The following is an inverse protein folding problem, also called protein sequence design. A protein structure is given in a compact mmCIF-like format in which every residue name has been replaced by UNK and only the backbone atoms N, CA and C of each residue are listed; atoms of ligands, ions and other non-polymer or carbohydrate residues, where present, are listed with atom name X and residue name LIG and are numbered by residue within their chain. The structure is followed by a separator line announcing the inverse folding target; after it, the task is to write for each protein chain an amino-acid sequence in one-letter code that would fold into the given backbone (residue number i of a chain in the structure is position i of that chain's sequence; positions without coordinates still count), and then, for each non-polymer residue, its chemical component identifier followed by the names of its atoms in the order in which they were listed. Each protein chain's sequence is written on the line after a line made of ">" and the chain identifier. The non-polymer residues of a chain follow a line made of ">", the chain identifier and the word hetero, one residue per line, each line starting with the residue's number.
data_IF_630033226739
#
_entry.id   IF_630033226739
#
_cell.length_a   1.000
_cell.length_b   1.000
_cell.length_c   1.000
_cell.angle_alpha   90.00
_cell.angle_beta   90.00
_cell.angle_gamma   90.00
#
_symmetry.space_group_name_H-M   'P 1'
#
loop_
_entity.id
_entity.type
_entity.pdbx_description
1 polymer ?
#
# COMPACT_ATOMS: atom_id res chain seq x y z
N UNK A 1 0.39 -18.07 8.62
CA UNK A 1 -0.25 -16.56 7.60
C UNK A 1 0.33 -15.97 7.39
N UNK A 2 0.52 -16.03 5.64
CA UNK A 2 1.54 -14.99 5.12
C UNK A 2 0.84 -13.23 5.43
N UNK A 3 1.32 -12.47 5.67
CA UNK A 3 1.21 -10.85 5.66
C UNK A 3 2.39 -10.31 4.65
N UNK A 4 1.95 -9.18 4.06
CA UNK A 4 2.70 -8.01 3.45
C UNK A 4 2.17 -6.87 2.99
N UNK A 5 2.45 -6.46 2.36
CA UNK A 5 1.72 -4.69 1.82
C UNK A 5 2.07 -4.84 0.20
N UNK A 6 0.94 -4.31 -0.59
CA UNK A 6 0.70 -4.21 -1.83
C UNK A 6 0.24 -2.78 -1.90
N UNK A 7 1.26 -2.09 -3.08
CA UNK A 7 1.30 -0.89 -3.00
C UNK A 7 0.72 -1.00 -4.54
N UNK A 8 0.02 0.18 -5.19
CA UNK A 8 -0.30 0.45 -6.30
C UNK A 8 -0.08 2.00 -6.90
N UNK A 9 1.23 2.12 -7.94
CA UNK A 9 0.81 3.57 -7.99
C UNK A 9 0.76 3.77 -9.94
N UNK A 10 0.58 5.33 -10.19
CA UNK A 10 0.04 5.68 -11.56
C UNK A 10 1.81 5.50 -12.26
N UNK A 11 3.09 5.49 -11.87
CA UNK A 11 4.28 5.47 -12.70
C UNK A 11 4.66 4.43 -11.62
N UNK A 12 5.69 3.98 -12.35
CA UNK A 12 7.11 3.13 -11.84
C UNK A 12 7.70 4.00 -10.86
N UNK A 13 7.94 3.37 -9.23
CA UNK A 13 8.26 3.88 -8.07
C UNK A 13 9.47 3.52 -7.91
N UNK A 14 10.82 3.88 -8.24
CA UNK A 14 12.22 3.88 -7.72
C UNK A 14 12.40 3.22 -6.36
N UNK A 15 11.20 4.35 -5.46
CA UNK A 15 11.81 4.60 -4.00
C UNK A 15 11.73 2.48 -3.36
N UNK A 16 10.43 2.14 -4.37
CA UNK A 16 9.94 0.84 -4.15
C UNK A 16 10.97 -0.26 -4.46
N UNK A 17 11.54 0.10 -5.71
CA UNK A 17 12.59 -1.12 -5.80
C UNK A 17 14.03 -0.68 -5.93
N UNK A 18 14.66 0.16 -5.09
CA UNK A 18 15.85 0.37 -4.97
C UNK A 18 16.14 0.48 -3.73
N UNK A 19 15.19 0.60 -2.45
CA UNK A 19 15.59 0.18 -1.43
C UNK A 19 16.52 -0.59 -0.43
N UNK A 20 17.62 -0.54 -0.75
CA UNK A 20 18.32 -2.18 0.05
C UNK A 20 17.61 -2.46 1.35
N UNK A 21 17.36 -3.98 1.44
CA UNK A 21 16.75 -4.44 2.46
C UNK A 21 15.20 -4.26 2.88
N UNK A 22 14.58 -3.48 1.81
CA UNK A 22 13.14 -3.24 1.93
C UNK A 22 12.39 -3.38 0.25
N UNK A 23 13.12 -4.05 -0.64
CA UNK A 23 13.32 -4.34 -1.72
C UNK A 23 11.58 -4.35 -1.85
N UNK A 24 10.41 -4.00 -3.05
CA UNK A 24 9.27 -4.30 -2.99
C UNK A 24 9.63 -4.83 -4.78
N UNK A 25 8.80 -6.42 -4.64
CA UNK A 25 9.00 -6.46 -6.26
C UNK A 25 7.66 -6.44 -6.65
N UNK A 26 7.59 -5.83 -8.59
CA UNK A 26 6.58 -5.90 -8.90
C UNK A 26 6.58 -7.06 -9.82
N UNK A 27 5.20 -7.07 -9.30
CA UNK A 27 4.17 -8.53 -9.75
C UNK A 27 3.31 -7.84 -10.87
N UNK A 28 2.73 -6.96 -11.25
CA UNK A 28 2.02 -6.64 -12.81
C UNK A 28 2.39 -5.28 -12.86
N UNK A 29 2.52 -5.02 -14.18
CA UNK A 29 1.99 -3.56 -15.13
C UNK A 29 0.80 -3.77 -15.81
N UNK A 30 -0.23 -3.07 -15.82
CA UNK A 30 -1.19 -3.13 -16.79
C UNK A 30 -2.28 -2.22 -16.28
N UNK A 31 -2.69 -1.28 -17.56
CA UNK A 31 -3.58 0.01 -17.90
C UNK A 31 -2.69 1.20 -16.82
N UNK A 32 -1.29 1.28 -16.87
CA UNK A 32 -0.62 2.40 -16.56
C UNK A 32 -0.58 2.29 -14.78
N UNK A 33 -0.89 1.25 -14.51
CA UNK A 33 -1.05 1.13 -13.06
C UNK A 33 0.32 -0.07 -12.88
N UNK A 34 1.32 0.53 -11.46
CA UNK A 34 2.34 -0.70 -11.23
C UNK A 34 1.52 -1.19 -9.93
N UNK A 35 2.24 -2.51 -10.17
CA UNK A 35 2.14 -3.34 -8.63
C UNK A 35 2.99 -4.02 -7.57
N UNK A 36 3.06 -3.49 -6.89
CA UNK A 36 4.19 -3.95 -6.22
C UNK A 36 3.83 -4.60 -4.75
N UNK A 37 4.47 -5.47 -4.85
CA UNK A 37 4.07 -6.60 -3.02
C UNK A 37 5.66 -6.56 -2.55
N UNK A 38 5.34 -6.92 -1.43
CA UNK A 38 6.41 -7.22 -0.46
C UNK A 38 5.84 -8.28 0.67
N UNK A 39 6.50 -9.23 0.65
CA UNK A 39 5.96 -9.91 2.00
C UNK A 39 6.80 -9.12 2.89
N UNK A 40 6.26 -9.32 4.39
CA UNK A 40 6.81 -8.79 5.80
C UNK A 40 6.39 -9.60 6.65
N UNK A 41 7.42 -10.09 7.18
CA UNK A 41 7.77 -10.90 8.91
C UNK A 41 7.66 -10.29 10.03
N UNK A 42 7.82 -9.22 9.77
CA UNK A 42 8.12 -8.01 11.27
C UNK A 42 6.75 -6.86 11.28
N UNK A 43 7.06 -6.03 12.41
CA UNK A 43 6.18 -4.91 12.11
C UNK A 43 6.57 -3.15 11.49
N UNK A 44 7.14 -3.81 11.05
CA UNK A 44 8.02 -2.39 10.43
C UNK A 44 7.12 -1.17 9.61
N UNK A 45 6.51 -1.72 8.71
CA UNK A 45 5.27 -0.78 8.28
C UNK A 45 4.02 -0.44 8.96
N UNK A 46 3.60 -1.90 9.64
CA UNK A 46 2.29 -1.75 10.41
C UNK A 46 2.65 -2.80 12.10
N UNK A 47 1.90 -2.48 12.52
CA UNK A 47 1.72 -3.30 13.90
C UNK A 47 0.32 -4.24 13.89
N UNK A 48 0.36 -5.36 13.87
CA UNK A 48 -1.24 -5.63 14.02
C UNK A 48 -2.18 -6.02 15.76
N UNK A 49 -2.99 -5.14 15.69
CA UNK A 49 -3.88 -4.85 16.32
C UNK A 49 -5.16 -6.56 16.59
N UNK A 50 -5.39 -6.98 15.88
CA UNK A 50 -5.92 -8.14 15.86
C UNK A 50 -6.20 -8.62 14.05
N UNK A 51 -6.84 -9.80 14.26
CA UNK A 51 -7.62 -10.40 12.67
C UNK A 51 -7.63 -9.68 11.51
N UNK A 52 -8.12 -8.47 12.20
CA UNK A 52 -9.14 -7.28 11.23
C UNK A 52 -8.34 -5.82 11.03
N UNK A 53 -6.88 -5.14 12.06
CA UNK A 53 -6.85 -4.77 11.76
C UNK A 53 -5.32 -4.55 12.46
N UNK A 54 -4.80 -3.23 12.01
CA UNK A 54 -3.29 -2.81 12.30
C UNK A 54 -3.10 -1.34 12.84
N UNK A 55 -1.89 -0.95 12.69
CA UNK A 55 -1.66 0.52 12.83
C UNK A 55 -0.49 0.83 12.15
N UNK A 56 -0.16 1.65 11.66
CA UNK A 56 1.15 2.30 11.17
C UNK A 56 1.47 2.88 11.93
N UNK A 57 2.87 1.82 11.70
CA UNK A 57 4.38 2.58 12.63
C UNK A 57 4.75 4.32 12.09
N UNK A 58 5.82 4.57 13.25
CA UNK A 58 6.08 5.73 12.31
C UNK A 58 7.60 5.29 10.96
N UNK A 59 7.85 4.40 10.94
CA UNK A 59 8.59 3.76 9.86
C UNK A 59 7.96 3.83 8.34
N UNK A 60 6.35 2.79 9.11
CA UNK A 60 5.73 2.49 7.84
C UNK A 60 4.20 4.26 7.28
N UNK A 61 4.29 5.28 8.23
CA UNK A 61 4.12 6.38 7.83
C UNK A 61 4.88 7.41 7.25
N UNK A 62 6.42 7.23 7.30
CA UNK A 62 7.57 7.82 6.71
C UNK A 62 7.73 7.46 5.46
N UNK A 63 7.32 6.01 5.49
CA UNK A 63 7.32 5.30 3.86
C UNK A 63 6.28 5.33 2.95
N UNK A 64 5.13 5.69 3.83
CA UNK A 64 4.44 6.23 2.73
C UNK A 64 4.25 7.57 2.32
N UNK A 65 4.59 8.38 3.50
CA UNK A 65 5.19 9.83 2.71
C UNK A 65 6.00 9.93 1.94
N UNK A 66 6.97 9.05 1.35
CA UNK A 66 8.41 8.94 0.73
C UNK A 66 7.52 8.80 -0.65
N UNK A 67 7.10 7.44 -0.82
CA UNK A 67 6.21 6.99 -2.19
C UNK A 67 5.63 8.44 -2.88
N UNK A 68 4.69 8.86 -1.73
CA UNK A 68 3.48 9.81 -2.31
C UNK A 68 3.90 10.76 -2.77
N UNK A 69 5.17 11.48 -2.30
CA UNK A 69 5.90 12.54 -2.51
C UNK A 69 6.64 12.51 -3.82
N UNK A 70 7.38 11.33 -4.18
CA UNK A 70 7.33 10.73 -5.57
C UNK A 70 6.60 10.14 -6.52
N UNK A 71 5.30 9.57 -6.11
CA UNK A 71 5.05 9.25 -7.32
C UNK A 71 3.18 10.32 -7.46
N UNK A 72 3.11 10.98 -6.52
CA UNK A 72 2.09 12.03 -6.04
C UNK A 72 0.14 11.55 -6.21
N UNK A 73 -0.37 11.86 -6.63
CA UNK A 73 -1.63 11.71 -6.32
C UNK A 73 -1.74 10.06 -6.68
N UNK A 74 -2.80 8.98 -6.05
CA UNK A 74 -2.98 8.36 -6.95
C UNK A 74 -2.33 6.99 -6.55
N UNK A 75 -1.20 6.65 -5.62
CA UNK A 75 -0.70 6.04 -4.73
C UNK A 75 -1.52 5.29 -3.57
N UNK A 76 -1.90 3.90 -3.77
CA UNK A 76 -2.76 3.15 -3.21
C UNK A 76 -2.00 1.91 -2.35
N UNK A 77 -2.23 1.69 -1.13
CA UNK A 77 -1.76 0.88 0.13
C UNK A 77 -2.68 -0.10 0.52
N UNK A 78 -2.51 -1.11 0.70
CA UNK A 78 -2.82 -2.51 1.79
C UNK A 78 -2.07 -2.97 2.26
N UNK A 79 -2.55 -3.02 3.40
CA UNK A 79 -2.47 -4.59 4.45
C UNK A 79 -2.67 -5.40 3.98
N UNK A 80 -2.08 -6.59 3.63
CA UNK A 80 -1.56 -7.69 3.17
C UNK A 80 -2.07 -8.71 4.33
N UNK A 81 -3.62 -9.60 4.30
CA UNK A 81 -3.38 -10.88 4.72
C UNK A 81 -4.34 -12.07 4.05
N UNK A 82 -2.88 -12.76 3.05
CA UNK A 82 -3.07 -14.18 2.19
C UNK A 82 -3.97 -14.63 3.08
N UNK A 83 -5.34 -15.26 2.56
CA UNK A 83 -6.55 -16.42 3.58
C UNK A 83 -6.47 -17.85 2.39
N UNK A 84 -6.27 -18.87 3.13
CA UNK A 84 -7.20 -19.72 2.44
C UNK A 84 -6.20 -20.14 1.10
N UNK A 85 -5.04 -20.32 0.73
CA UNK A 85 -3.66 -20.26 -0.25
C UNK A 85 -4.09 -19.40 -1.24
N UNK A 86 -4.53 -18.46 -1.33
CA UNK A 86 -5.02 -17.35 -1.89
C UNK A 86 -3.48 -16.76 -2.44
N UNK A 87 -3.14 -17.09 -3.67
CA UNK A 87 -1.74 -16.20 -4.40
C UNK A 87 -1.42 -14.60 -4.49
N UNK A 88 -0.56 -14.12 -3.85
CA UNK A 88 -0.30 -12.41 -4.26
C UNK A 88 -1.67 -11.94 -5.49
N UNK A 89 -1.03 -12.78 -6.27
CA UNK A 89 -2.44 -12.02 -7.71
C UNK A 89 -3.29 -11.88 -7.64
N UNK A 90 -4.40 -13.11 -6.70
CA UNK A 90 -5.81 -12.96 -6.20
C UNK A 90 -5.98 -12.12 -5.90
N UNK A 91 -4.96 -11.61 -4.58
CA UNK A 91 -4.99 -10.57 -3.81
C UNK A 91 -5.66 -9.43 -4.67
N UNK A 92 -4.09 -8.87 -5.50
CA UNK A 92 -3.86 -8.08 -6.53
C UNK A 92 -4.74 -7.45 -7.08
N UNK A 93 -6.03 -8.86 -7.73
CA UNK A 93 -6.93 -8.62 -8.70
C UNK A 93 -8.21 -8.03 -7.36
N UNK A 94 -8.20 -8.87 -6.11
CA UNK A 94 -8.71 -8.29 -5.62
C UNK A 94 -8.94 -6.69 -4.83
N UNK A 95 -7.75 -6.05 -4.89
CA UNK A 95 -7.49 -4.46 -5.06
C UNK A 95 -7.90 -4.25 -5.79
N UNK A 96 -7.59 -4.37 -7.13
CA UNK A 96 -7.90 -3.84 -8.46
C UNK A 96 -9.14 -3.58 -8.55
N UNK A 97 -10.43 -4.76 -7.83
CA UNK A 97 -11.63 -4.70 -8.26
C UNK A 97 -11.95 -3.54 -7.36
N UNK A 98 -11.49 -3.48 -5.86
CA UNK A 98 -12.42 -2.24 -4.63
C UNK A 98 -11.62 -1.13 -5.49
N UNK A 99 -10.68 -1.13 -6.50
CA UNK A 99 -10.35 0.43 -7.38
C UNK A 99 -11.46 0.77 -8.10
N UNK A 100 -11.55 -0.15 -9.12
CA UNK A 100 -12.55 -0.27 -10.26
C UNK A 100 -13.86 -0.06 -9.62
N UNK A 101 -14.26 -0.44 -8.62
CA UNK A 101 -15.65 0.19 -7.85
C UNK A 101 -15.60 1.19 -6.93
N UNK A 102 -14.83 2.20 -7.17
CA UNK A 102 -14.85 3.52 -6.50
C UNK A 102 -14.28 3.08 -5.14
N UNK A 103 -14.66 2.03 -4.25
CA UNK A 103 -14.53 1.52 -2.77
C UNK A 103 -13.16 1.79 -2.21
N UNK A 104 -12.41 2.52 -2.38
CA UNK A 104 -11.30 2.79 -1.54
C UNK A 104 -11.52 4.21 -0.68
N UNK A 105 -10.51 3.56 0.52
CA UNK A 105 -11.39 4.92 1.92
C UNK A 105 -9.61 5.93 1.42
N UNK A 106 -10.03 7.03 2.15
CA UNK A 106 -8.89 8.07 1.87
C UNK A 106 -7.90 8.08 3.28
N UNK A 107 -6.53 7.76 3.51
CA UNK A 107 -5.88 7.95 4.32
C UNK A 107 -4.69 8.86 4.57
N UNK A 108 -4.09 9.40 5.38
CA UNK A 108 -3.09 10.10 5.53
C UNK A 108 -2.00 9.54 6.14
N UNK A 109 -0.99 9.09 5.54
CA UNK A 109 0.13 8.65 6.29
C UNK A 109 0.73 9.45 7.20
N UNK A 110 0.09 8.51 8.77
CA UNK A 110 0.27 9.27 10.01
C UNK A 110 0.64 7.96 11.08
N UNK A 111 1.64 8.37 11.88
CA UNK A 111 1.80 7.16 12.98
C UNK A 111 0.77 6.55 13.86
N UNK A 112 0.51 5.26 14.29
CA UNK A 112 -0.60 5.22 15.10
C UNK A 112 -2.15 5.12 14.53
N UNK A 113 -2.16 5.09 13.21
CA UNK A 113 -3.25 5.40 12.08
C UNK A 113 -3.69 4.09 11.66
N UNK A 114 -5.16 3.63 12.56
CA UNK A 114 -5.41 2.23 12.14
C UNK A 114 -6.13 2.56 11.04
N UNK A 115 -5.91 0.81 10.24
CA UNK A 115 -6.10 0.53 9.11
C UNK A 115 -7.03 -0.47 9.53
N UNK A 116 -7.71 -1.16 8.52
CA UNK A 116 -8.10 -2.57 8.10
C UNK A 116 -7.46 -3.71 7.19
N UNK A 117 -7.67 -4.99 7.53
CA UNK A 117 -6.39 -5.72 6.96
C UNK A 117 -7.42 -5.74 5.56
N UNK A 118 -6.99 -6.14 4.26
CA UNK A 118 -7.86 -5.95 3.03
C UNK A 118 -7.94 -5.14 2.39
N UNK A 119 -8.10 -4.38 3.01
CA UNK A 119 -8.80 -2.89 2.43
C UNK A 119 -7.28 -2.12 1.83
N UNK A 120 -8.45 -1.35 0.82
CA UNK A 120 -7.34 -0.70 -0.05
C UNK A 120 -7.89 1.16 0.32
N UNK A 121 -6.21 1.67 0.20
CA UNK A 121 -6.26 2.79 0.91
C UNK A 121 -5.66 3.65 -0.31
N UNK A 122 -6.06 4.47 -0.23
CA UNK A 122 -6.01 5.84 -1.48
C UNK A 122 -4.80 6.74 -0.50
N UNK A 123 -3.74 7.19 -1.16
CA UNK A 123 -2.70 8.13 -0.09
C UNK A 123 -3.26 9.38 -0.34
N UNK A 124 -3.39 10.26 0.62
CA UNK A 124 -3.42 11.62 0.57
C UNK A 124 -2.42 12.32 1.11
N UNK A 125 -1.73 12.37 -0.18
CA UNK A 125 -0.36 13.47 -0.41
C UNK A 125 -0.16 14.48 0.21
N UNK A 126 -1.24 15.83 0.98
CA UNK A 126 -1.34 16.84 1.69
C UNK A 126 -1.11 18.23 -0.08
N UNK A 127 -0.36 17.49 -0.75
CA UNK A 127 -0.35 18.53 -2.09
C UNK A 127 -1.66 18.75 -2.48
N UNK A 128 -2.38 19.28 -1.74
CA UNK A 128 -3.14 20.55 -1.99
C UNK A 128 -2.47 21.57 -3.13
N UNK A 129 -2.84 21.29 -4.45
CA UNK A 129 -2.84 22.33 -4.95
C UNK A 129 -3.31 23.47 -4.89
N UNK A 130 -2.60 24.00 -4.28
CA UNK A 130 -2.54 25.90 -3.91
C UNK A 130 -2.54 26.38 -5.52
N UNK A 131 -3.92 26.18 -6.13
CA UNK A 131 -4.12 27.15 -7.42
C UNK A 131 -5.04 28.36 -6.31
N UNK A 132 -4.14 29.19 -6.68
CA UNK A 132 -4.35 30.78 -7.31
C UNK A 132 -2.82 30.96 -6.66
#
# INVERSE_FOLDING_TARGET
>A
MSFGHLIITPQPCPVLTQTRGETFSLIQSQNGQHIYFRFCEGTSYTERLNEQEAVLTEQGADFLRKIGSHCGNGVIFADVLLLNRESVEDFAATVLKQLAADNTAAIQAEPARTIKLRQAYRLNTGLSRRNR
#
